data_IF_988994100511
#
_entry.id   IF_988994100511
#
_cell.length_a   1.000
_cell.length_b   1.000
_cell.length_c   1.000
_cell.angle_alpha   90.00
_cell.angle_beta   90.00
_cell.angle_gamma   90.00
#
_symmetry.space_group_name_H-M   'P 1'
#
loop_
_entity.id
_entity.type
_entity.pdbx_description
1 polymer ?
#
# COMPACT_ATOMS: atom_id res chain seq x y z
N UNK A 1 9.00 20.29 -6.35
CA UNK A 1 7.91 19.11 -5.04
C UNK A 1 8.66 17.71 -5.56
N UNK A 2 8.95 17.41 -6.65
CA UNK A 2 10.12 16.13 -7.12
C UNK A 2 11.18 16.48 -6.22
N UNK A 3 11.93 17.04 -6.26
CA UNK A 3 13.45 16.76 -5.26
C UNK A 3 13.18 16.49 -4.37
N UNK A 4 12.19 17.07 -3.33
CA UNK A 4 11.52 16.93 -1.69
C UNK A 4 11.11 14.91 -1.78
N UNK A 5 10.53 14.79 -2.79
CA UNK A 5 9.94 13.52 -2.80
C UNK A 5 11.50 12.01 -2.82
N UNK A 6 12.03 12.91 -4.04
CA UNK A 6 13.07 11.84 -4.08
C UNK A 6 14.35 11.89 -2.80
N UNK A 7 14.40 13.33 -2.40
CA UNK A 7 15.41 13.12 -0.91
C UNK A 7 14.74 12.20 0.26
N UNK A 8 13.66 11.96 0.39
CA UNK A 8 12.89 11.33 1.38
C UNK A 8 12.73 9.71 0.72
N UNK A 9 12.77 9.52 -0.65
CA UNK A 9 12.93 7.79 -0.80
C UNK A 9 14.46 7.89 -0.56
N UNK A 10 15.36 8.46 -1.08
CA UNK A 10 16.95 8.38 -1.04
C UNK A 10 17.05 7.49 0.54
N UNK A 11 16.66 9.04 1.71
CA UNK A 11 16.97 8.79 3.40
C UNK A 11 16.50 7.04 3.66
N UNK A 12 15.97 6.46 2.32
CA UNK A 12 15.83 4.92 3.20
C UNK A 12 16.34 4.02 2.72
N UNK A 13 17.17 3.00 3.09
CA UNK A 13 18.01 2.18 3.01
C UNK A 13 16.97 0.64 2.39
N UNK A 14 16.81 0.56 1.16
CA UNK A 14 15.75 -0.15 0.97
C UNK A 14 16.74 -0.99 0.48
N UNK A 15 17.43 -1.63 0.62
CA UNK A 15 18.20 -3.00 0.44
C UNK A 15 18.09 -3.63 1.82
N UNK A 16 17.55 -3.07 2.73
CA UNK A 16 17.06 -3.64 3.94
C UNK A 16 15.91 -4.31 4.09
N UNK A 17 15.39 -4.39 2.93
CA UNK A 17 13.85 -4.80 2.64
C UNK A 17 13.74 -5.49 1.59
N UNK A 18 12.57 -6.30 1.58
CA UNK A 18 12.30 -7.66 0.22
C UNK A 18 11.04 -6.99 -0.21
N UNK A 19 10.81 -7.39 -1.59
CA UNK A 19 9.60 -7.42 -2.72
C UNK A 19 9.03 -9.04 -2.93
N UNK A 20 8.26 -9.26 -4.10
CA UNK A 20 8.29 -10.64 -3.77
C UNK A 20 9.13 -10.89 -5.01
N UNK A 21 10.06 -10.40 -5.45
CA UNK A 21 11.18 -10.69 -6.47
C UNK A 21 12.13 -10.21 -6.37
N UNK A 22 12.50 -10.30 -4.50
CA UNK A 22 13.60 -10.14 -4.33
C UNK A 22 14.22 -8.70 -3.73
N UNK A 23 14.79 -8.24 -4.05
CA UNK A 23 15.84 -6.71 -3.29
C UNK A 23 14.56 -5.72 -3.85
N UNK A 24 14.60 -4.57 -2.68
CA UNK A 24 13.47 -3.60 -2.57
C UNK A 24 14.08 -1.96 -3.42
N UNK A 25 15.13 -2.28 -4.06
CA UNK A 25 16.15 -1.41 -5.16
C UNK A 25 15.84 -1.21 -5.95
N UNK A 26 14.48 -1.41 -6.49
CA UNK A 26 13.47 -1.11 -7.31
C UNK A 26 12.55 -0.12 -6.85
N UNK A 27 11.51 0.16 -5.72
CA UNK A 27 10.99 0.40 -5.17
C UNK A 27 10.65 2.33 -5.25
N UNK A 28 12.32 2.63 -5.26
CA UNK A 28 11.89 4.15 -5.15
C UNK A 28 11.68 4.62 -6.39
N UNK A 29 11.91 4.11 -6.84
CA UNK A 29 12.22 5.07 -8.64
C UNK A 29 10.38 5.05 -8.87
N UNK A 30 9.96 3.91 -8.46
CA UNK A 30 8.19 3.45 -8.91
C UNK A 30 7.34 3.97 -8.07
N UNK A 31 8.09 4.64 -6.58
CA UNK A 31 6.99 5.37 -6.11
C UNK A 31 7.38 6.70 -6.27
N UNK A 32 8.93 7.19 -6.61
CA UNK A 32 8.63 8.14 -7.46
C UNK A 32 8.54 8.59 -8.62
N UNK A 33 7.83 7.82 -9.32
CA UNK A 33 7.18 7.86 -10.55
C UNK A 33 5.94 7.94 -10.13
N UNK A 34 5.42 7.49 -9.67
CA UNK A 34 3.74 6.91 -9.01
C UNK A 34 3.50 8.43 -8.22
N UNK A 35 4.06 8.73 -7.91
CA UNK A 35 4.10 10.80 -7.15
C UNK A 35 4.33 11.61 -7.77
N UNK A 36 5.33 11.66 -8.85
CA UNK A 36 5.32 12.88 -9.98
C UNK A 36 5.43 12.55 -11.47
N UNK A 37 4.87 11.64 -11.78
CA UNK A 37 5.19 10.84 -13.48
C UNK A 37 3.77 11.73 -13.92
N UNK A 38 3.04 11.80 -15.35
CA UNK A 38 2.07 11.70 -16.15
C UNK A 38 1.07 10.72 -15.37
N UNK A 39 -0.04 10.39 -15.75
CA UNK A 39 -1.30 9.91 -15.27
C UNK A 39 -0.92 8.29 -15.82
N UNK A 40 -0.70 8.26 -16.79
CA UNK A 40 0.10 6.63 -17.57
C UNK A 40 1.28 6.03 -16.75
N UNK A 41 2.89 7.41 -16.50
CA UNK A 41 3.49 6.67 -15.95
C UNK A 41 3.37 6.57 -14.45
N UNK A 42 1.75 7.27 -13.51
CA UNK A 42 1.89 6.60 -12.30
C UNK A 42 1.13 5.18 -12.30
N UNK A 43 0.45 5.17 -12.99
CA UNK A 43 -0.72 3.74 -12.98
C UNK A 43 0.15 2.83 -13.39
N UNK A 44 1.68 2.89 -14.36
CA UNK A 44 1.95 1.94 -14.77
C UNK A 44 3.43 1.80 -13.29
N UNK A 45 3.81 2.66 -12.92
CA UNK A 45 4.19 2.39 -11.15
C UNK A 45 3.49 1.94 -10.88
N UNK A 46 1.79 2.23 -10.39
CA UNK A 46 0.94 1.53 -9.35
C UNK A 46 0.75 -0.25 -9.96
N UNK A 47 0.78 -0.47 -11.04
CA UNK A 47 1.13 -1.76 -11.47
C UNK A 47 2.39 -2.45 -11.02
N UNK A 48 3.70 -1.79 -11.38
CA UNK A 48 4.46 -2.39 -10.64
C UNK A 48 4.81 -2.24 -8.96
N UNK A 49 4.21 -1.62 -8.28
CA UNK A 49 4.13 -1.78 -6.87
C UNK A 49 3.30 -2.31 -6.92
N UNK A 50 1.92 -2.81 -7.40
CA UNK A 50 1.35 -4.12 -6.66
C UNK A 50 1.65 -5.15 -6.80
N UNK A 51 2.32 -5.42 -7.91
CA UNK A 51 3.07 -6.88 -8.26
C UNK A 51 4.49 -6.90 -6.96
N UNK A 52 5.11 -6.13 -6.70
CA UNK A 52 6.36 -5.91 -5.69
C UNK A 52 5.58 -6.21 -4.60
N UNK A 53 4.72 -5.76 -3.60
CA UNK A 53 4.86 -5.40 -2.31
C UNK A 53 3.62 -6.29 -2.21
N UNK A 54 2.80 -6.70 -2.85
CA UNK A 54 1.58 -7.15 -2.63
C UNK A 54 0.79 -8.45 -3.48
N UNK A 55 2.13 -8.75 -4.35
CA UNK A 55 1.81 -9.89 -5.27
C UNK A 55 0.54 -10.56 -5.49
N UNK A 56 -0.39 -9.59 -6.57
CA UNK A 56 -2.35 -10.46 -6.73
C UNK A 56 -3.24 -10.60 -5.46
N UNK A 57 -2.24 -9.67 -4.03
CA UNK A 57 -3.00 -10.14 -2.49
C UNK A 57 -2.24 -11.44 -2.06
N UNK A 58 -1.88 -12.68 -3.01
CA UNK A 58 -1.12 -13.57 -2.62
C UNK A 58 -0.21 -13.42 -1.26
N UNK A 59 0.52 -12.56 -1.22
CA UNK A 59 1.67 -12.18 -0.71
C UNK A 59 2.10 -10.40 -0.23
N UNK A 60 2.57 -10.38 1.15
CA UNK A 60 3.02 -9.32 1.41
C UNK A 60 4.58 -8.78 1.83
N UNK A 61 5.03 -7.79 0.98
CA UNK A 61 6.31 -8.05 1.43
C UNK A 61 6.84 -7.03 2.57
N UNK A 62 8.15 -7.19 2.87
CA UNK A 62 8.62 -6.36 4.10
C UNK A 62 8.97 -4.51 3.68
N UNK A 63 8.80 -4.60 2.29
CA UNK A 63 9.17 -3.06 1.57
C UNK A 63 7.77 -2.40 1.79
N UNK A 64 6.60 -3.11 1.91
CA UNK A 64 5.86 -2.23 2.00
C UNK A 64 5.59 -1.10 2.75
N UNK A 65 5.54 -1.97 4.39
CA UNK A 65 5.89 -0.68 5.49
C UNK A 65 6.48 0.36 5.05
N UNK A 66 7.67 0.28 4.30
CA UNK A 66 8.20 1.50 4.24
C UNK A 66 7.80 2.23 3.13
N UNK A 67 7.06 1.71 1.98
CA UNK A 67 6.26 2.30 0.94
C UNK A 67 5.17 2.74 1.46
N UNK A 68 4.54 2.36 2.26
CA UNK A 68 3.24 2.55 2.98
C UNK A 68 2.48 4.66 2.99
N UNK A 69 3.87 5.60 3.89
CA UNK A 69 4.03 6.14 3.58
C UNK A 69 3.62 7.83 2.58
N UNK A 70 4.28 6.87 1.31
CA UNK A 70 4.30 7.31 0.19
C UNK A 70 2.49 6.93 -0.82
N UNK A 71 2.29 5.45 -0.82
CA UNK A 71 1.05 5.11 -1.31
C UNK A 71 -0.29 5.92 -0.71
N UNK A 72 -0.45 6.69 0.62
CA UNK A 72 -1.25 7.03 1.10
C UNK A 72 -0.86 8.35 1.21
N UNK A 73 -0.06 9.01 0.27
CA UNK A 73 0.08 10.33 -0.43
C UNK A 73 -0.56 10.30 -1.92
N UNK A 74 -0.67 9.41 -2.37
CA UNK A 74 -0.73 9.07 -3.57
C UNK A 74 -2.42 9.11 -3.56
N UNK A 75 -3.29 8.43 -2.74
CA UNK A 75 -4.45 8.77 -2.88
C UNK A 75 -5.04 9.80 -2.44
N UNK A 76 -4.25 10.85 -1.96
CA UNK A 76 -4.62 12.40 -1.89
C UNK A 76 -4.25 13.06 -3.09
N UNK A 77 -4.00 12.66 -4.17
CA UNK A 77 -3.82 12.95 -5.55
C UNK A 77 -5.05 13.42 -6.13
N UNK A 78 -5.53 14.03 -7.24
CA UNK A 78 -6.16 14.32 -8.24
C UNK A 78 -7.04 13.58 -9.11
N UNK A 79 -6.10 12.28 -9.48
CA UNK A 79 -6.11 11.83 -10.60
C UNK A 79 -6.92 10.39 -9.54
N UNK A 80 -8.29 10.33 -10.06
CA UNK A 80 -9.09 9.06 -9.90
C UNK A 80 -9.06 7.54 -10.12
N UNK A 81 -8.34 7.44 -11.38
CA UNK A 81 -7.57 5.95 -11.41
C UNK A 81 -6.40 5.74 -10.67
N UNK A 82 -5.55 6.54 -10.74
CA UNK A 82 -4.14 6.26 -9.85
C UNK A 82 -4.95 6.25 -8.43
N UNK A 83 -5.56 6.94 -7.82
CA UNK A 83 -6.24 6.84 -6.18
C UNK A 83 -6.99 5.23 -6.42
N UNK A 84 -7.57 4.93 -7.10
CA UNK A 84 -8.23 3.63 -7.56
C UNK A 84 -7.13 2.46 -7.68
N UNK A 85 -6.21 2.27 -8.47
CA UNK A 85 -5.05 1.72 -8.22
C UNK A 85 -3.86 1.05 -6.99
N UNK A 86 -4.27 2.99 -6.58
CA UNK A 86 -3.32 2.59 -5.37
C UNK A 86 -3.95 1.87 -3.88
N UNK A 87 -5.83 2.44 -3.94
CA UNK A 87 -6.44 1.52 -3.21
C UNK A 87 -6.32 0.40 -2.57
N UNK A 88 -6.30 -0.27 -4.23
CA UNK A 88 -6.25 -1.90 -4.40
C UNK A 88 -4.92 -2.26 -3.91
N UNK A 89 -3.75 -1.47 -3.88
CA UNK A 89 -2.41 -1.79 -3.14
C UNK A 89 -2.93 -2.34 -1.77
N UNK A 90 -3.77 -0.95 -0.94
CA UNK A 90 -4.02 -0.49 0.37
C UNK A 90 -4.84 -2.05 0.62
N UNK A 91 -6.11 -1.99 -0.23
CA UNK A 91 -6.87 -3.21 0.36
C UNK A 91 -6.08 -4.50 0.67
N UNK A 92 -5.21 -5.14 -0.50
CA UNK A 92 -4.10 -6.44 0.12
C UNK A 92 -3.53 -5.61 1.38
N UNK A 93 -3.01 -4.55 1.77
CA UNK A 93 -2.08 -4.27 2.87
C UNK A 93 -3.17 -4.72 4.02
N UNK A 94 -4.53 -4.52 4.13
CA UNK A 94 -5.43 -4.61 5.50
C UNK A 94 -5.85 -5.84 5.37
N UNK A 95 -5.46 -6.64 4.47
CA UNK A 95 -5.80 -8.10 4.53
C UNK A 95 -4.97 -8.49 4.81
N UNK A 96 -3.63 -8.65 4.36
CA UNK A 96 -3.09 -8.79 5.05
C UNK A 96 -1.96 -8.99 6.52
N UNK A 97 -2.53 -7.44 6.99
CA UNK A 97 -2.27 -7.04 7.88
C UNK A 97 -2.80 -7.37 9.35
N UNK A 98 -4.07 -8.38 8.60
CA UNK A 98 -4.83 -9.44 10.00
C UNK A 98 -4.52 -9.97 10.97
N UNK A 99 -4.17 -9.39 12.18
CA UNK A 99 -3.41 -10.49 13.19
C UNK A 99 -3.86 -11.71 13.09
N UNK A 100 -2.71 -12.64 13.07
CA UNK A 100 -3.30 -14.32 13.00
C UNK A 100 -4.10 -14.60 14.47
N UNK A 101 -5.09 -15.36 14.34
CA UNK A 101 -5.46 -16.38 15.45
C UNK A 101 -4.38 -16.61 16.39
N UNK A 102 -4.02 -17.40 15.55
CA UNK A 102 -2.61 -18.05 16.43
C UNK A 102 -0.80 -17.81 16.08
N UNK A 103 -0.25 -17.70 16.54
CA UNK A 103 1.67 -17.41 16.36
C UNK A 103 1.58 -16.22 16.19
N UNK A 104 3.14 -15.71 15.68
CA UNK A 104 3.34 -13.99 15.67
C UNK A 104 3.44 -13.59 13.84
N UNK A 105 3.14 -12.31 14.03
CA UNK A 105 3.39 -11.58 12.95
C UNK A 105 4.47 -10.86 12.95
N UNK A 106 5.40 -10.67 11.41
CA UNK A 106 6.23 -9.63 11.96
C UNK A 106 6.24 -8.64 11.86
N UNK A 107 6.67 -7.73 13.10
CA UNK A 107 6.82 -6.51 13.27
C UNK A 107 6.40 -5.40 12.36
N UNK A 108 6.93 -5.53 11.00
CA UNK A 108 6.33 -5.01 10.38
C UNK A 108 4.94 -4.89 9.81
N UNK A 109 4.29 -6.17 9.67
CA UNK A 109 2.96 -6.10 9.62
C UNK A 109 1.72 -5.59 10.49
N UNK A 110 2.34 -5.67 11.59
CA UNK A 110 1.80 -4.98 12.60
C UNK A 110 1.92 -3.61 12.68
N UNK A 111 2.85 -2.71 12.03
CA UNK A 111 2.98 -1.52 11.68
C UNK A 111 2.06 -1.06 10.52
N UNK A 112 2.27 -1.92 9.81
CA UNK A 112 1.32 -1.26 8.16
C UNK A 112 -0.40 -1.04 9.13
N UNK A 113 -0.56 -2.77 9.95
CA UNK A 113 -2.33 -2.34 10.54
C UNK A 113 -2.42 -0.75 11.17
N UNK A 114 -1.45 -0.74 12.41
CA UNK A 114 -1.79 0.27 13.09
C UNK A 114 -1.56 1.89 12.24
N UNK A 115 -0.45 1.90 11.46
CA UNK A 115 -0.72 3.29 10.29
C UNK A 115 -2.15 3.13 9.25
N UNK A 116 -2.58 2.54 8.76
CA UNK A 116 -3.74 2.10 8.12
C UNK A 116 -5.07 2.15 9.41
N UNK A 117 -5.15 1.80 10.07
CA UNK A 117 -5.97 2.33 11.57
C UNK A 117 -5.89 3.36 11.76
N UNK A 118 -5.01 4.41 11.61
CA UNK A 118 -4.73 5.69 11.62
C UNK A 118 -5.42 6.49 10.51
N UNK A 119 -4.94 6.23 9.45
CA UNK A 119 -5.66 6.74 8.74
C UNK A 119 -7.06 6.38 8.19
N UNK A 120 -7.88 6.00 8.90
CA UNK A 120 -9.14 5.35 8.50
C UNK A 120 -10.38 6.19 8.36
N UNK A 121 -10.17 7.32 8.85
CA UNK A 121 -10.74 8.11 8.17
C UNK A 121 -10.90 8.53 6.86
N UNK A 122 -9.61 8.61 6.50
CA UNK A 122 -9.18 8.90 4.79
C UNK A 122 -10.21 8.20 4.24
N UNK A 123 -9.64 6.99 4.29
CA UNK A 123 -11.03 5.34 3.81
C UNK A 123 -12.49 5.90 3.68
N UNK A 124 -12.78 6.51 5.17
CA UNK A 124 -14.00 6.69 5.59
C UNK A 124 -15.13 7.90 4.31
N UNK A 125 -14.13 9.10 4.36
CA UNK A 125 -13.97 10.04 3.47
C UNK A 125 -14.24 9.59 2.05
N UNK A 126 -13.35 8.65 1.11
CA UNK A 126 -13.44 7.92 0.03
C UNK A 126 -14.32 7.00 -0.45
N UNK A 127 -14.59 6.18 0.76
CA UNK A 127 -16.15 5.35 0.20
C UNK A 127 -16.96 5.79 0.56
N UNK A 128 -17.30 7.60 1.12
CA UNK A 128 -18.91 8.56 1.39
C UNK A 128 -18.55 9.12 -0.01
N UNK A 129 -17.55 9.94 -0.46
CA UNK A 129 -17.76 11.03 -1.54
C UNK A 129 -17.23 10.04 -2.92
N UNK A 130 -16.86 9.62 -2.99
CA UNK A 130 -16.28 8.82 -4.72
C UNK A 130 -17.48 7.93 -4.80
N UNK A 131 -17.22 6.92 -6.15
CA UNK A 131 -18.44 6.05 -6.69
C UNK A 131 -17.23 4.75 -7.37
N UNK A 132 -17.94 3.56 -7.97
CA UNK A 132 -17.03 3.03 -8.41
C UNK A 132 -15.81 2.01 -7.55
N UNK A 133 -14.60 1.33 -8.14
CA UNK A 133 -13.90 1.23 -7.94
C UNK A 133 -12.73 1.47 -6.25
N UNK A 134 -13.07 2.99 -6.38
CA UNK A 134 -12.49 3.47 -5.58
C UNK A 134 -13.28 3.45 -4.26
N UNK A 135 -14.69 3.72 -4.67
CA UNK A 135 -15.35 3.55 -3.17
C UNK A 135 -15.55 1.93 -2.73
N UNK A 136 -15.54 1.26 -3.25
CA UNK A 136 -15.53 -0.60 -3.35
C UNK A 136 -14.12 -0.76 -2.49
N UNK A 137 -13.02 -0.06 -3.20
CA UNK A 137 -11.92 -0.16 -2.53
C UNK A 137 -11.42 0.03 -1.27
N UNK A 138 -12.29 1.70 -0.89
CA UNK A 138 -12.23 2.22 0.21
C UNK A 138 -12.76 0.87 1.21
N UNK A 139 -14.07 0.57 1.08
CA UNK A 139 -15.29 0.15 1.89
C UNK A 139 -14.18 -0.97 2.22
N UNK A 140 -13.77 -1.78 1.50
CA UNK A 140 -13.71 -3.47 1.31
C UNK A 140 -12.07 -2.92 2.36
N UNK A 141 -11.45 -1.92 2.69
CA UNK A 141 -10.56 -1.24 3.55
C UNK A 141 -10.77 -1.45 5.04
N UNK A 142 -11.38 -0.74 5.00
CA UNK A 142 -12.49 -0.50 6.35
C UNK A 142 -12.88 -1.72 6.81
N UNK A 143 -13.50 -2.55 5.83
CA UNK A 143 -13.81 -4.22 6.64
C UNK A 143 -12.87 -4.80 6.73
N UNK A 144 -11.70 -5.03 6.22
CA UNK A 144 -10.47 -5.51 7.05
C UNK A 144 -9.69 -4.86 8.54
N UNK A 145 -9.95 -3.98 8.48
CA UNK A 145 -9.54 -2.96 9.58
C UNK A 145 -10.46 -3.51 10.56
N UNK A 146 -11.77 -3.50 10.06
CA UNK A 146 -12.72 -3.99 11.71
C UNK A 146 -12.06 -6.03 11.91
N UNK A 147 -11.81 -6.47 11.09
CA UNK A 147 -11.66 -7.76 11.39
C UNK A 147 -10.64 -7.84 12.31
N UNK A 148 -10.54 -9.01 13.05
CA UNK A 148 -9.91 -9.03 14.49
C UNK A 148 -9.24 -10.20 14.32
N UNK A 149 -9.16 -10.86 13.63
CA UNK A 149 -8.48 -11.92 13.50
C UNK A 149 -8.58 -12.93 12.20
N UNK A 150 -7.45 -13.58 11.75
CA UNK A 150 -7.82 -14.43 10.97
C UNK A 150 -7.06 -15.74 11.06
N UNK A 151 -7.58 -16.91 10.48
CA UNK A 151 -6.63 -17.99 10.11
C UNK A 151 -5.86 -17.91 9.23
N UNK A 152 -4.22 -18.42 9.55
CA UNK A 152 -2.86 -18.11 8.71
C UNK A 152 -3.34 -19.13 7.32
N UNK A 153 -3.66 -18.35 6.34
CA UNK A 153 -3.94 -19.33 4.80
C UNK A 153 -1.91 -20.10 5.18
N UNK A 154 -2.33 -21.60 5.05
CA UNK A 154 -1.22 -22.25 5.03
C UNK A 154 -0.27 -22.66 3.38
N UNK A 155 -0.25 -21.57 2.66
CA UNK A 155 0.68 -21.62 1.36
C UNK A 155 1.33 -20.96 1.50
#
# INVERSE_FOLDING_TARGET
MSEAVRAQLDAINWRLYETAYGSAEAVPDQLFDLLTGSSEVQLAAAHQLWCALCHQHAYLSSAAAAALPFLLRAIQGPEAAVREAVLNILSGFAYHSVPPRTGEQPSWVTEIRRVLLQCQSEFEIIAQQETGESQEWASQILEELNTTSRYRSLF
#
